data_IF_831257769515
#
_entry.id   IF_831257769515
#
_cell.length_a   1.000
_cell.length_b   1.000
_cell.length_c   1.000
_cell.angle_alpha   90.00
_cell.angle_beta   90.00
_cell.angle_gamma   90.00
#
_symmetry.space_group_name_H-M   'P 1'
#
loop_
_entity.id
_entity.type
_entity.pdbx_description
1 polymer ?
#
# COMPACT_ATOMS: atom_id res chain seq x y z
N UNK A 1 -13.31 -12.78 -11.39
CA UNK A 1 -12.01 -13.36 -11.20
C UNK A 1 -11.59 -13.31 -10.00
N UNK A 2 -11.92 -14.40 -9.19
CA UNK A 2 -10.78 -14.05 -7.40
C UNK A 2 -9.77 -14.13 -7.55
N UNK A 3 -9.24 -13.22 -6.57
CA UNK A 3 -7.54 -13.21 -5.98
C UNK A 3 -7.11 -14.33 -5.72
N UNK A 4 -6.84 -15.51 -6.00
CA UNK A 4 -6.04 -16.63 -5.44
C UNK A 4 -5.06 -16.38 -4.46
N UNK A 5 -4.72 -15.27 -3.83
CA UNK A 5 -4.61 -15.04 -2.52
C UNK A 5 -5.06 -15.01 -1.64
N UNK A 6 -6.49 -15.04 -1.02
CA UNK A 6 -7.06 -15.58 0.07
C UNK A 6 -7.74 -16.95 0.33
N UNK A 7 -7.44 -18.33 -0.04
CA UNK A 7 -8.17 -19.09 -0.11
C UNK A 7 -8.36 -19.97 0.83
N UNK A 8 -7.80 -19.78 2.28
CA UNK A 8 -7.64 -20.80 3.00
C UNK A 8 -7.83 -19.91 4.91
N UNK A 9 -7.29 -18.99 4.95
CA UNK A 9 -7.13 -18.12 6.02
C UNK A 9 -8.41 -17.18 6.35
N UNK A 10 -8.69 -16.97 7.71
CA UNK A 10 -9.64 -15.59 8.37
C UNK A 10 -9.25 -14.43 8.18
N UNK A 11 -8.89 -14.16 6.96
CA UNK A 11 -8.18 -12.99 6.75
C UNK A 11 -9.46 -11.59 7.09
N UNK A 12 -8.76 -10.77 8.19
CA UNK A 12 -9.39 -9.28 8.83
C UNK A 12 -9.90 -8.38 7.25
N UNK A 13 -11.16 -8.17 7.76
CA UNK A 13 -11.61 -7.35 6.49
C UNK A 13 -12.27 -6.19 7.41
N UNK A 14 -11.86 -4.83 6.81
CA UNK A 14 -12.30 -3.64 7.41
C UNK A 14 -11.53 -2.64 8.16
N UNK A 15 -11.40 -1.64 8.78
CA UNK A 15 -10.47 -0.86 9.39
C UNK A 15 -8.88 -1.28 9.80
N UNK A 16 -8.20 -0.80 9.73
CA UNK A 16 -6.74 -0.97 9.78
C UNK A 16 -6.80 -0.65 11.47
N UNK A 17 -6.42 -1.37 12.81
CA UNK A 17 -5.72 -0.37 13.66
C UNK A 17 -4.54 -0.25 13.74
N UNK A 18 -3.96 0.67 14.68
CA UNK A 18 -2.99 1.50 14.76
C UNK A 18 -1.38 0.17 15.00
N UNK A 19 -1.76 -0.72 15.77
CA UNK A 19 -1.37 -2.34 15.94
C UNK A 19 -1.11 -2.65 14.86
N UNK A 20 -2.23 -2.84 13.84
CA UNK A 20 -1.62 -3.30 12.81
C UNK A 20 -0.59 -2.54 11.74
N UNK A 21 -1.04 -1.00 11.73
CA UNK A 21 -0.31 -0.49 11.33
C UNK A 21 1.33 -0.18 11.45
N UNK A 22 1.25 -0.35 12.51
CA UNK A 22 2.81 -1.00 13.06
C UNK A 22 3.32 -1.86 13.05
N UNK A 23 2.78 -2.55 13.17
CA UNK A 23 3.62 -4.06 12.51
C UNK A 23 4.43 -3.71 11.02
N UNK A 24 3.66 -3.45 10.20
CA UNK A 24 3.21 -3.48 8.59
C UNK A 24 4.25 -2.41 8.45
N UNK A 25 4.42 -1.04 9.23
CA UNK A 25 5.74 -0.08 8.71
C UNK A 25 6.99 -0.57 9.81
N UNK A 26 6.96 -1.39 10.75
CA UNK A 26 8.06 -2.23 11.40
C UNK A 26 8.49 -2.81 10.07
N UNK A 27 7.97 -3.96 9.75
CA UNK A 27 8.40 -4.74 9.18
C UNK A 27 9.15 -4.15 7.72
N UNK A 28 8.59 -3.48 7.07
CA UNK A 28 8.82 -3.18 5.32
C UNK A 28 10.05 -2.23 6.04
N UNK A 29 9.95 -1.46 7.20
CA UNK A 29 11.57 -0.44 7.22
C UNK A 29 13.06 -1.05 7.76
N UNK A 30 12.27 -2.85 8.12
CA UNK A 30 13.39 -3.29 8.45
C UNK A 30 14.28 -4.18 7.73
N UNK A 31 12.90 -4.84 6.71
CA UNK A 31 12.99 -5.92 5.48
C UNK A 31 13.15 -5.40 4.79
N UNK A 32 12.63 -4.39 4.22
CA UNK A 32 11.94 -4.19 2.55
C UNK A 32 10.50 -4.55 2.81
N UNK A 33 9.72 -4.55 1.61
CA UNK A 33 8.29 -5.03 1.18
C UNK A 33 8.66 -6.48 0.63
N UNK A 34 9.78 -6.69 0.00
CA UNK A 34 9.81 -7.76 -0.92
C UNK A 34 8.52 -8.25 -2.04
N UNK A 35 7.97 -9.15 -1.68
CA UNK A 35 6.91 -9.63 -2.55
C UNK A 35 5.74 -9.41 -1.36
N UNK A 36 4.93 -8.81 -1.87
CA UNK A 36 3.48 -8.24 -0.83
C UNK A 36 2.69 -9.86 -0.53
N UNK A 37 3.09 -11.03 -1.46
CA UNK A 37 2.20 -11.96 -0.57
C UNK A 37 2.32 -12.61 0.25
N UNK A 38 4.16 -12.38 0.79
CA UNK A 38 4.46 -12.92 2.06
C UNK A 38 4.66 -11.55 3.42
N UNK A 39 4.50 -10.50 3.31
CA UNK A 39 4.30 -9.42 4.14
C UNK A 39 3.06 -9.59 5.05
N UNK A 40 1.93 -10.42 4.93
CA UNK A 40 0.91 -10.64 6.01
C UNK A 40 1.83 -11.42 7.03
N UNK A 41 2.22 -12.61 6.62
CA UNK A 41 2.53 -13.85 7.34
C UNK A 41 3.91 -13.38 7.96
N UNK A 42 4.97 -12.35 7.42
CA UNK A 42 6.42 -11.89 8.53
C UNK A 42 6.09 -11.12 9.06
N UNK A 43 5.25 -10.45 8.94
CA UNK A 43 4.96 -9.18 10.06
C UNK A 43 3.82 -9.40 10.62
N UNK A 44 3.29 -11.03 10.73
CA UNK A 44 2.34 -11.06 11.69
C UNK A 44 0.79 -10.50 11.54
N UNK A 45 0.76 -10.06 10.51
CA UNK A 45 -0.76 -9.59 10.45
C UNK A 45 -1.90 -10.99 9.89
N UNK A 46 -3.04 -10.68 10.11
CA UNK A 46 -4.13 -11.61 9.57
C UNK A 46 -4.80 -10.58 8.52
N UNK A 47 -3.97 -9.82 7.66
CA UNK A 47 -4.20 -9.23 5.87
C UNK A 47 -3.93 -10.17 4.73
N UNK A 48 -4.36 -9.88 3.83
CA UNK A 48 -4.15 -10.19 2.41
C UNK A 48 -2.64 -9.48 1.94
N UNK A 49 -1.67 -9.95 1.24
CA UNK A 49 -0.55 -9.70 0.49
C UNK A 49 -1.49 -8.22 0.02
N UNK A 50 -2.65 -7.88 -1.14
CA UNK A 50 -3.03 -6.92 -1.85
C UNK A 50 -3.60 -5.83 -0.42
N UNK A 51 -3.63 -6.45 0.42
CA UNK A 51 -4.57 -5.56 1.62
C UNK A 51 -3.39 -4.09 2.31
N UNK A 52 -2.52 -4.85 2.69
CA UNK A 52 -0.71 -4.51 2.69
C UNK A 52 -0.47 -3.75 2.11
N UNK A 53 -0.02 -4.01 1.01
CA UNK A 53 0.16 -2.77 -0.47
C UNK A 53 -0.58 -1.91 -0.38
N UNK A 54 -1.90 -1.80 -0.65
CA UNK A 54 -2.39 -1.12 -0.52
C UNK A 54 -2.50 0.39 1.07
N UNK A 55 -2.27 -0.52 2.30
CA UNK A 55 -1.94 0.12 3.30
C UNK A 55 -1.24 0.78 3.17
N UNK A 56 -0.25 0.29 3.21
CA UNK A 56 1.75 0.91 3.01
C UNK A 56 1.41 2.09 1.89
N UNK A 57 1.13 1.37 0.39
CA UNK A 57 1.47 2.80 -0.15
C UNK A 57 0.54 3.99 -0.19
N UNK A 58 -0.76 4.31 0.48
CA UNK A 58 -1.56 4.60 0.25
C UNK A 58 -1.62 5.70 1.96
N UNK A 59 -1.06 5.12 2.40
CA UNK A 59 -1.61 6.00 3.95
C UNK A 59 -0.01 5.94 4.79
N UNK A 60 0.56 4.57 4.57
CA UNK A 60 2.02 4.44 5.96
C UNK A 60 2.81 5.15 5.06
N UNK A 61 3.38 4.87 3.63
CA UNK A 61 4.65 5.21 3.12
C UNK A 61 5.05 6.71 3.50
N UNK A 62 6.09 7.13 4.12
CA UNK A 62 7.04 8.39 4.75
C UNK A 62 6.94 9.71 4.36
N UNK A 63 6.89 9.02 2.46
CA UNK A 63 7.32 9.64 1.67
C UNK A 63 6.15 10.38 0.86
N UNK A 64 4.74 10.02 1.56
CA UNK A 64 3.62 10.08 0.72
C UNK A 64 2.91 11.46 0.86
N UNK A 65 3.19 12.99 0.44
CA UNK A 65 2.66 13.85 0.28
C UNK A 65 1.08 13.50 0.67
N UNK A 66 0.64 14.45 1.37
CA UNK A 66 -0.98 14.47 2.03
C UNK A 66 -1.38 16.17 1.71
N UNK A 67 -2.49 16.51 0.67
CA UNK A 67 -3.07 17.64 0.53
C UNK A 67 -2.59 17.93 -0.81
N UNK A 68 -3.04 19.14 -1.54
CA UNK A 68 -3.43 19.50 -2.54
C UNK A 68 -2.28 19.65 -3.38
N UNK A 69 -2.14 19.50 -5.09
CA UNK A 69 -1.15 19.96 -5.67
C UNK A 69 -0.83 21.06 -5.46
N UNK A 70 0.68 21.44 -5.67
CA UNK A 70 1.37 22.79 -6.06
C UNK A 70 1.03 23.37 -8.07
N UNK A 71 0.68 24.39 -7.94
CA UNK A 71 0.71 24.64 -9.23
C UNK A 71 1.63 24.07 -10.69
N UNK A 72 3.18 23.95 -9.55
CA UNK A 72 3.98 22.96 -10.80
C UNK A 72 3.72 22.03 -10.63
N UNK A 73 3.71 20.95 -9.40
CA UNK A 73 3.00 19.81 -9.73
C UNK A 73 1.83 19.32 -10.41
N UNK A 74 0.96 20.56 -10.60
CA UNK A 74 -0.28 19.97 -11.27
C UNK A 74 -0.13 20.20 -12.51
N UNK A 75 0.89 21.82 -13.32
CA UNK A 75 1.53 21.34 -14.55
C UNK A 75 2.35 20.12 -14.96
N UNK A 76 3.00 19.67 -14.22
CA UNK A 76 3.88 18.54 -14.57
C UNK A 76 2.66 17.67 -14.82
N UNK A 77 1.82 17.21 -14.14
CA UNK A 77 0.70 16.21 -13.84
C UNK A 77 0.19 16.29 -15.81
N UNK A 78 0.02 17.47 -15.67
CA UNK A 78 -1.29 17.59 -16.78
C UNK A 78 0.39 17.37 -18.32
N UNK A 79 1.29 17.88 -18.26
CA UNK A 79 2.14 17.74 -19.78
C UNK A 79 2.35 16.07 -19.67
N UNK A 80 2.62 15.35 -18.83
CA UNK A 80 2.82 14.29 -18.44
C UNK A 80 1.94 13.16 -18.88
N UNK A 81 0.94 13.10 -18.68
CA UNK A 81 -0.99 13.05 -19.29
C UNK A 81 -1.24 13.57 -20.77
N UNK A 82 -0.90 14.63 -21.00
CA UNK A 82 -0.76 14.67 -22.67
C UNK A 82 0.36 13.98 -23.02
N UNK A 83 1.51 13.58 -22.63
CA UNK A 83 2.17 12.99 -23.72
C UNK A 83 1.96 11.27 -23.64
N UNK A 84 1.90 10.86 -22.46
CA UNK A 84 1.47 9.24 -22.27
C UNK A 84 0.39 8.78 -22.05
N UNK A 85 -0.72 9.52 -22.06
CA UNK A 85 -2.55 9.00 -22.06
C UNK A 85 -2.31 8.46 -20.66
N UNK A 86 -4.02 7.78 -20.33
CA UNK A 86 -4.10 7.13 -19.35
C UNK A 86 -3.24 6.02 -19.34
N UNK A 87 -2.15 5.81 -18.93
CA UNK A 87 -1.38 4.03 -18.48
C UNK A 87 -1.21 3.99 -16.70
#
# INVERSE_FOLDING_TARGET
MGHRCCSKQKVKRGLWSPEEDDKLVKHITTHGHGSWSSVPKLAGLQRCGKSCRLRWINYLRPDLKRGSFTAEEEQIIIDVHRILGNR
#
